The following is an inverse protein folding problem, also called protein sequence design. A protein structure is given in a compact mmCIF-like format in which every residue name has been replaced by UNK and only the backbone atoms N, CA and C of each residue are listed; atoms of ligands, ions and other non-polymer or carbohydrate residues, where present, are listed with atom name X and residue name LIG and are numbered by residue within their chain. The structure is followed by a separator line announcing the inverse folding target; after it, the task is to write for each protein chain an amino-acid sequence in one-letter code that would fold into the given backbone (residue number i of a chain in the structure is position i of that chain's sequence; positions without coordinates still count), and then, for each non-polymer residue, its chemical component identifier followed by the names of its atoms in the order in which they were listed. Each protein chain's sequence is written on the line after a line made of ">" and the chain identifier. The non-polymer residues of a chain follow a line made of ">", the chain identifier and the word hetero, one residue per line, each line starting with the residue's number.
data_IF_239216595505
#
_entry.id   IF_239216595505
#
_cell.length_a   1.000
_cell.length_b   1.000
_cell.length_c   1.000
_cell.angle_alpha   90.00
_cell.angle_beta   90.00
_cell.angle_gamma   90.00
#
_symmetry.space_group_name_H-M   'P 1'
#
loop_
_entity.id
_entity.type
_entity.pdbx_description
1 polymer ?
#
# COMPACT_ATOMS: atom_id res chain seq x y z
N UNK A 1 -25.10 -23.22 40.51
CA UNK A 1 -24.02 -21.99 39.98
C UNK A 1 -22.65 -22.12 39.04
N UNK A 2 -22.40 -24.06 38.73
CA UNK A 2 -21.45 -24.63 37.71
C UNK A 2 -22.30 -24.77 36.81
N UNK A 3 -23.81 -24.68 36.57
CA UNK A 3 -25.22 -25.58 35.39
C UNK A 3 -25.32 -23.52 34.78
N UNK A 4 -25.23 -22.87 35.76
CA UNK A 4 -25.80 -21.09 35.32
C UNK A 4 -24.47 -20.71 34.51
N UNK A 5 -23.49 -20.69 35.19
CA UNK A 5 -22.11 -20.13 34.70
C UNK A 5 -21.90 -20.48 32.92
N UNK A 6 -22.02 -22.37 32.92
CA UNK A 6 -22.02 -23.08 31.81
C UNK A 6 -22.76 -22.77 30.52
N UNK A 7 -24.02 -22.21 30.95
CA UNK A 7 -25.19 -21.82 29.74
C UNK A 7 -24.73 -20.32 29.46
N UNK A 8 -24.32 -19.63 30.64
CA UNK A 8 -23.47 -18.02 30.49
C UNK A 8 -22.57 -18.03 29.45
N UNK A 9 -21.07 -18.96 29.60
CA UNK A 9 -20.19 -19.47 28.22
C UNK A 9 -21.20 -20.05 27.67
N UNK A 10 -21.70 -20.75 26.84
CA UNK A 10 -22.21 -21.36 25.94
C UNK A 10 -22.78 -20.16 24.74
N UNK A 11 -23.97 -19.51 25.84
CA UNK A 11 -24.55 -18.32 25.06
C UNK A 11 -23.44 -17.05 24.28
N UNK A 12 -22.87 -17.27 25.24
CA UNK A 12 -21.51 -16.04 24.98
C UNK A 12 -20.61 -16.34 23.69
N UNK A 13 -20.05 -17.91 24.16
CA UNK A 13 -19.56 -18.41 22.89
C UNK A 13 -20.33 -18.32 21.52
N UNK A 14 -21.89 -18.61 21.14
CA UNK A 14 -22.38 -18.98 20.66
C UNK A 14 -22.62 -17.17 19.98
N UNK A 15 -22.48 -16.06 20.46
CA UNK A 15 -22.95 -14.80 20.36
C UNK A 15 -21.07 -14.20 19.85
N UNK A 16 -20.30 -15.27 20.46
CA UNK A 16 -18.90 -14.46 19.47
C UNK A 16 -19.13 -15.72 18.28
N UNK A 17 -19.31 -16.28 18.15
CA UNK A 17 -19.50 -17.55 16.23
C UNK A 17 -20.25 -16.35 16.14
N UNK A 18 -21.55 -16.11 16.28
CA UNK A 18 -22.63 -15.24 15.09
C UNK A 18 -22.03 -14.03 14.97
N UNK A 19 -21.02 -13.27 15.66
CA UNK A 19 -20.70 -11.87 15.34
C UNK A 19 -19.26 -12.54 14.47
N UNK A 20 -18.71 -13.33 14.84
CA UNK A 20 -17.86 -13.95 13.61
C UNK A 20 -18.01 -14.38 12.34
N UNK A 21 -19.61 -15.31 11.96
CA UNK A 21 -19.85 -15.70 11.20
C UNK A 21 -20.85 -14.48 10.31
N UNK A 22 -20.91 -13.71 11.22
CA UNK A 22 -21.73 -11.75 10.41
C UNK A 22 -20.41 -11.01 9.65
N UNK A 23 -19.29 -11.30 10.29
CA UNK A 23 -17.86 -10.56 10.28
C UNK A 23 -17.94 -11.15 8.94
N UNK A 24 -17.52 -12.32 9.32
CA UNK A 24 -17.08 -13.39 7.57
C UNK A 24 -17.46 -13.24 6.78
N UNK A 25 -19.15 -12.72 6.95
CA UNK A 25 -20.10 -12.81 5.41
C UNK A 25 -19.75 -11.72 5.04
N UNK A 26 -19.53 -10.60 5.66
CA UNK A 26 -19.28 -9.29 5.48
C UNK A 26 -17.91 -9.05 4.97
N UNK A 27 -16.93 -10.02 4.97
CA UNK A 27 -15.26 -10.19 4.99
C UNK A 27 -15.12 -11.33 3.28
N UNK A 28 -16.25 -11.52 3.17
CA UNK A 28 -16.37 -12.58 2.11
C UNK A 28 -17.01 -11.61 0.58
N UNK A 29 -15.24 -11.12 0.38
CA UNK A 29 -15.61 -10.14 -0.70
C UNK A 29 -16.82 -11.09 -1.73
N UNK A 30 -18.04 -10.15 -2.03
CA UNK A 30 -18.63 -10.61 -2.90
C UNK A 30 -18.60 -10.88 -4.44
N UNK A 31 -18.06 -11.10 -4.96
CA UNK A 31 -17.17 -11.26 -6.40
C UNK A 31 -17.97 -9.93 -7.24
N UNK A 32 -17.70 -8.72 -6.71
CA UNK A 32 -18.09 -7.42 -7.36
C UNK A 32 -18.23 -7.94 -8.79
N UNK A 33 -19.38 -7.37 -9.36
CA UNK A 33 -19.84 -7.87 -10.99
C UNK A 33 -18.40 -6.75 -11.30
N UNK A 34 -17.38 -8.22 -11.93
CA UNK A 34 -15.81 -7.33 -11.96
C UNK A 34 -16.14 -5.92 -13.13
N UNK A 35 -16.78 -5.39 -13.84
CA UNK A 35 -17.32 -4.65 -14.51
C UNK A 35 -17.61 -3.47 -14.36
N UNK A 36 -18.49 -3.58 -13.16
CA UNK A 36 -19.43 -2.55 -12.91
C UNK A 36 -18.86 -1.25 -12.31
N UNK A 37 -17.80 -1.15 -12.20
CA UNK A 37 -17.08 0.33 -11.79
C UNK A 37 -16.26 0.39 -12.72
N UNK A 38 -15.74 -0.26 -13.74
CA UNK A 38 -14.72 0.62 -14.62
C UNK A 38 -15.46 1.19 -15.78
N UNK A 39 -14.85 2.43 -16.14
CA UNK A 39 -14.78 3.18 -16.85
C UNK A 39 -13.79 2.91 -17.89
N UNK A 40 -13.73 3.92 -19.11
CA UNK A 40 -13.44 3.82 -20.02
C UNK A 40 -13.16 5.07 -21.02
N UNK A 41 -12.08 5.29 -21.55
CA UNK A 41 -12.50 7.01 -22.93
C UNK A 41 -13.27 5.92 -24.14
N UNK A 42 -13.41 4.86 -24.71
CA UNK A 42 -14.19 4.56 -25.42
C UNK A 42 -15.68 4.30 -25.13
N UNK A 43 -16.11 4.16 -23.97
CA UNK A 43 -17.89 3.70 -23.28
C UNK A 43 -18.37 2.59 -23.85
N UNK A 44 -16.92 1.66 -24.33
CA UNK A 44 -17.96 0.52 -24.30
C UNK A 44 -17.20 -1.12 -23.37
N UNK A 45 -18.39 -0.79 -22.47
CA UNK A 45 -18.23 -1.59 -21.22
C UNK A 45 -18.37 -3.37 -21.72
N UNK A 46 -19.01 -3.68 -22.98
CA UNK A 46 -18.26 -5.12 -23.13
C UNK A 46 -17.06 -5.80 -23.31
N UNK A 47 -16.32 -4.76 -23.83
CA UNK A 47 -14.72 -5.43 -24.29
C UNK A 47 -14.38 -5.03 -22.28
N UNK A 48 -14.29 -4.67 -21.77
CA UNK A 48 -13.59 -4.34 -20.54
C UNK A 48 -12.97 -5.65 -20.25
N UNK A 49 -11.95 -6.26 -19.88
CA UNK A 49 -10.99 -6.92 -19.16
C UNK A 49 -11.94 -7.03 -17.33
N UNK A 50 -11.87 -8.45 -17.30
CA UNK A 50 -11.87 -8.50 -15.70
C UNK A 50 -10.83 -8.57 -14.77
N UNK A 51 -11.53 -7.68 -13.93
CA UNK A 51 -10.01 -7.23 -13.13
C UNK A 51 -10.39 -7.93 -11.82
N UNK A 52 -9.63 -8.82 -11.37
CA UNK A 52 -9.32 -9.41 -10.25
C UNK A 52 -8.76 -8.16 -9.38
N UNK A 53 -8.16 -7.08 -9.30
CA UNK A 53 -8.01 -6.12 -8.21
C UNK A 53 -8.57 -4.90 -8.32
N UNK A 54 -9.42 -4.80 -6.82
CA UNK A 54 -10.19 -3.85 -6.25
C UNK A 54 -10.29 -2.29 -7.15
N UNK A 55 -8.80 -1.57 -7.06
CA UNK A 55 -8.78 -0.57 -7.77
C UNK A 55 -7.55 -0.98 -8.68
N UNK A 56 -8.02 0.16 -9.76
CA UNK A 56 -6.75 -0.02 -11.25
C UNK A 56 -6.97 1.52 -11.69
N UNK A 57 -5.88 2.15 -12.72
CA UNK A 57 -6.02 2.89 -13.67
C UNK A 57 -5.47 2.76 -14.43
N UNK A 58 -5.12 3.99 -15.66
CA UNK A 58 -4.48 3.85 -16.60
C UNK A 58 -4.22 4.68 -17.27
N UNK A 59 -3.21 5.37 -17.22
CA UNK A 59 -2.92 7.17 -17.73
C UNK A 59 -1.97 6.98 -18.68
N UNK A 60 -2.41 7.88 -19.58
CA UNK A 60 -0.96 8.44 -20.66
C UNK A 60 -0.30 9.40 -19.99
N UNK A 61 0.98 9.07 -20.25
CA UNK A 61 1.89 9.69 -19.40
C UNK A 61 2.72 11.08 -20.16
N UNK A 62 2.13 11.18 -21.51
CA UNK A 62 1.94 12.34 -22.15
C UNK A 62 1.59 13.35 -21.52
N UNK A 63 0.18 13.26 -21.93
CA UNK A 63 -0.96 14.30 -21.32
C UNK A 63 -1.50 13.94 -20.15
N UNK A 64 -1.53 13.01 -19.25
CA UNK A 64 -1.39 13.05 -17.44
C UNK A 64 -3.51 12.75 -17.74
N UNK A 65 -3.95 12.14 -18.89
CA UNK A 65 -5.27 12.32 -19.01
C UNK A 65 -5.46 10.50 -18.33
N UNK A 66 -6.45 10.19 -17.71
CA UNK A 66 -7.16 8.96 -17.45
C UNK A 66 -7.75 8.07 -19.12
N UNK A 67 -7.43 6.82 -18.97
CA UNK A 67 -7.79 5.99 -20.31
C UNK A 67 -9.00 4.85 -19.72
N UNK A 68 -8.44 4.52 -18.49
CA UNK A 68 -9.17 3.52 -17.77
C UNK A 68 -9.22 3.70 -16.54
N UNK A 69 -10.64 3.99 -15.65
CA UNK A 69 -10.56 3.88 -13.81
C UNK A 69 -11.09 3.28 -13.31
N UNK A 70 -10.80 2.38 -12.41
CA UNK A 70 -12.14 1.44 -11.45
C UNK A 70 -11.81 1.39 -10.07
N UNK A 71 -12.89 2.03 -9.43
CA UNK A 71 -12.30 2.58 -8.20
C UNK A 71 -11.28 3.26 -7.29
N UNK A 72 -10.79 4.07 -8.35
CA UNK A 72 -9.44 5.45 -7.88
C UNK A 72 -9.44 5.98 -6.64
N UNK A 73 -9.98 6.00 -6.09
CA UNK A 73 -10.29 6.67 -4.91
C UNK A 73 -10.19 6.02 -3.70
N UNK A 74 -10.59 5.07 -3.94
CA UNK A 74 -10.56 3.87 -2.47
C UNK A 74 -9.23 3.62 -1.92
N UNK A 75 -9.51 4.41 -0.37
CA UNK A 75 -8.06 4.07 0.29
C UNK A 75 -7.70 2.48 0.66
N UNK A 76 -7.07 2.08 -0.19
CA UNK A 76 -5.97 0.99 0.08
C UNK A 76 -4.37 0.97 0.73
N UNK A 77 -4.27 0.15 1.36
CA UNK A 77 -2.54 -0.92 1.47
C UNK A 77 -2.03 -0.76 0.46
N UNK A 78 -0.75 0.21 0.13
CA UNK A 78 0.14 0.47 -0.89
C UNK A 78 1.07 -0.70 -0.93
N UNK A 79 1.30 -1.54 0.05
CA UNK A 79 2.58 -2.27 0.45
C UNK A 79 3.66 -1.76 -0.44
N UNK A 80 4.63 -2.60 -0.81
CA UNK A 80 5.88 -1.92 -1.28
C UNK A 80 6.46 -0.92 -2.59
N UNK A 81 4.71 -0.46 -3.22
CA UNK A 81 4.67 0.87 -4.14
C UNK A 81 5.09 1.84 -3.06
N UNK A 82 4.72 1.92 -1.92
CA UNK A 82 5.34 3.05 -0.78
C UNK A 82 6.74 3.48 -1.09
N UNK A 83 7.71 2.18 -2.07
CA UNK A 83 9.55 2.70 -2.26
C UNK A 83 9.03 3.37 -3.20
N UNK A 84 8.40 3.61 -4.24
CA UNK A 84 8.49 4.81 -5.18
C UNK A 84 8.71 6.47 -4.39
N UNK A 85 7.77 6.59 -3.27
CA UNK A 85 7.93 7.60 -2.99
C UNK A 85 9.14 8.10 -2.06
N UNK A 86 9.79 6.52 -0.92
CA UNK A 86 10.74 6.81 -0.67
C UNK A 86 12.10 7.02 -1.95
N UNK A 87 12.10 6.47 -2.82
CA UNK A 87 12.68 6.90 -4.23
C UNK A 87 12.78 8.41 -4.60
N UNK A 88 11.77 8.79 -4.57
CA UNK A 88 11.63 10.41 -4.80
C UNK A 88 12.31 11.17 -3.77
N UNK A 89 12.08 11.21 -2.51
CA UNK A 89 13.00 11.76 -1.33
C UNK A 89 14.12 11.41 -1.36
N UNK A 90 14.62 10.11 -1.83
CA UNK A 90 16.25 10.05 -1.69
C UNK A 90 16.36 10.74 -2.63
N UNK A 91 15.67 10.73 -4.31
CA UNK A 91 16.82 11.08 -5.32
C UNK A 91 16.57 12.81 -4.95
N UNK A 92 15.73 13.58 -4.50
CA UNK A 92 15.66 14.88 -4.51
C UNK A 92 16.84 15.71 -3.32
N UNK A 93 17.01 15.02 -2.21
CA UNK A 93 17.40 15.22 -0.95
C UNK A 93 19.21 14.61 -0.78
N UNK A 94 19.39 13.58 -1.34
CA UNK A 94 20.88 13.28 -1.12
C UNK A 94 21.34 13.15 -2.78
N UNK A 95 22.73 13.09 -2.50
CA UNK A 95 23.75 12.41 -3.57
C UNK A 95 23.79 11.30 -3.55
N UNK A 96 23.96 11.10 -4.72
CA UNK A 96 24.14 9.36 -4.89
C UNK A 96 25.20 8.92 -4.34
N UNK A 97 26.39 8.88 -4.48
CA UNK A 97 27.71 8.91 -4.06
C UNK A 97 28.28 9.25 -2.45
N UNK A 98 26.65 9.38 -1.87
CA UNK A 98 26.74 9.71 -0.73
C UNK A 98 26.73 8.59 0.18
N UNK A 99 27.64 8.26 1.52
CA UNK A 99 27.46 7.21 2.35
C UNK A 99 26.58 6.83 2.90
N UNK A 100 25.54 5.93 3.22
CA UNK A 100 24.45 5.33 4.00
C UNK A 100 25.28 4.21 4.73
N UNK A 101 24.79 4.48 6.09
CA UNK A 101 25.68 3.35 7.48
C UNK A 101 23.97 3.29 8.49
N UNK A 102 24.27 1.74 8.43
CA UNK A 102 23.09 1.03 8.70
C UNK A 102 23.11 1.28 10.11
N UNK A 103 22.25 1.41 10.79
CA UNK A 103 21.33 1.73 12.41
C UNK A 103 21.19 -0.03 12.42
N UNK A 104 21.34 -0.06 13.73
CA UNK A 104 20.18 -1.11 14.45
C UNK A 104 18.91 -1.46 14.04
N UNK A 105 18.48 -0.63 13.94
CA UNK A 105 17.00 -0.32 14.36
C UNK A 105 17.01 -0.39 12.59
N UNK A 106 17.67 0.33 11.47
CA UNK A 106 17.50 0.34 10.23
C UNK A 106 17.42 -1.19 10.09
N UNK A 107 18.20 -2.21 10.74
CA UNK A 107 18.42 -3.87 10.23
C UNK A 107 17.27 -4.43 10.62
N UNK A 108 16.97 -4.18 11.73
CA UNK A 108 16.26 -5.38 13.10
C UNK A 108 15.12 -4.69 12.86
N UNK A 109 14.76 -3.57 12.82
CA UNK A 109 13.16 -3.53 12.90
C UNK A 109 12.25 -4.12 11.83
N UNK A 110 13.10 -4.47 10.82
CA UNK A 110 12.59 -4.87 9.49
C UNK A 110 11.63 -6.87 9.88
N UNK A 111 10.44 -6.71 9.20
CA UNK A 111 9.76 -7.80 9.81
C UNK A 111 10.90 -9.27 9.17
N UNK A 112 10.53 -9.96 9.90
CA UNK A 112 11.38 -11.52 9.63
C UNK A 112 10.12 -11.97 8.42
N UNK A 113 10.89 -12.42 7.54
CA UNK A 113 10.36 -12.78 5.95
C UNK A 113 10.05 -11.87 5.19
N UNK A 114 10.71 -11.00 5.59
CA UNK A 114 10.15 -9.78 4.63
C UNK A 114 10.73 -9.40 3.42
N UNK A 115 10.92 -8.40 2.12
CA UNK A 115 12.06 -8.51 1.48
C UNK A 115 13.59 -7.33 1.91
N UNK A 116 14.44 -8.22 1.99
CA UNK A 116 15.97 -7.44 2.27
C UNK A 116 16.69 -7.65 1.76
N UNK A 117 17.73 -6.80 1.70
CA UNK A 117 19.13 -6.91 1.00
C UNK A 117 20.04 -7.62 2.03
N UNK A 118 19.59 -7.77 3.47
CA UNK A 118 20.56 -8.34 4.59
C UNK A 118 21.62 -8.06 4.73
N UNK A 119 21.69 -6.18 4.80
CA UNK A 119 22.56 -5.50 5.01
C UNK A 119 22.79 -5.80 7.05
N UNK A 120 24.33 -5.79 6.93
CA UNK A 120 24.64 -5.73 8.27
C UNK A 120 24.71 -4.03 9.38
N UNK A 121 24.65 -4.30 10.80
CA UNK A 121 24.66 -3.08 11.51
C UNK A 121 25.87 -2.49 10.88
N UNK A 122 26.52 -1.11 11.21
CA UNK A 122 27.59 -0.38 10.43
C UNK A 122 27.86 -0.80 9.22
N UNK A 123 26.96 -1.57 8.61
CA UNK A 123 27.53 -1.80 6.81
C UNK A 123 27.36 -0.30 6.36
N UNK A 124 28.33 0.16 4.88
CA UNK A 124 28.21 1.00 4.26
C UNK A 124 27.98 0.55 3.05
N UNK A 125 26.64 1.55 2.30
CA UNK A 125 26.49 1.10 0.63
C UNK A 125 26.19 3.12 0.09
N UNK A 126 26.73 3.39 -0.73
CA UNK A 126 25.74 4.56 -1.18
C UNK A 126 25.06 4.56 -1.51
N UNK A 127 23.80 6.24 -1.59
CA UNK A 127 23.20 6.26 -2.19
C UNK A 127 22.61 5.74 -3.23
N UNK A 128 23.35 5.51 -4.38
CA UNK A 128 22.87 4.77 -5.45
C UNK A 128 23.20 3.42 -5.34
N UNK A 129 23.59 2.77 -4.10
CA UNK A 129 23.57 1.03 -4.21
C UNK A 129 22.18 0.91 -3.65
N UNK A 130 21.65 1.67 -2.50
CA UNK A 130 20.64 1.56 -1.82
C UNK A 130 19.44 1.76 -2.73
N UNK A 131 19.34 3.00 -3.46
CA UNK A 131 18.25 3.07 -4.48
C UNK A 131 17.90 2.07 -5.20
N UNK A 132 19.05 1.28 -6.18
CA UNK A 132 18.70 -0.08 -6.67
C UNK A 132 17.99 -0.97 -6.46
N UNK A 133 18.92 -1.65 -5.00
CA UNK A 133 18.48 -2.77 -4.28
C UNK A 133 17.28 -2.30 -3.30
N UNK A 134 16.74 -1.28 -3.49
CA UNK A 134 15.05 -0.41 -2.82
C UNK A 134 14.44 -0.97 -4.09
N UNK A 135 15.06 -0.21 -5.37
CA UNK A 135 13.63 -0.89 -6.75
C UNK A 135 13.72 -2.35 -6.92
N UNK A 136 14.92 -3.04 -7.31
CA UNK A 136 15.04 -3.94 -7.70
C UNK A 136 14.27 -5.40 -6.65
N UNK A 137 15.21 -5.36 -5.54
CA UNK A 137 14.43 -6.33 -4.69
C UNK A 137 13.27 -5.97 -3.65
N UNK A 138 13.20 -4.54 -3.63
CA UNK A 138 11.93 -4.24 -2.54
C UNK A 138 12.98 -4.69 -1.20
N UNK A 139 13.84 -3.78 -0.80
CA UNK A 139 14.68 -4.24 0.39
C UNK A 139 14.09 -3.34 1.51
N UNK A 140 13.50 -3.73 2.43
CA UNK A 140 12.88 -3.04 3.25
C UNK A 140 14.01 -2.36 4.53
N UNK A 141 15.16 -3.40 4.75
CA UNK A 141 16.51 -2.44 5.38
C UNK A 141 16.70 -1.37 4.57
N UNK A 142 16.97 -1.38 3.36
CA UNK A 142 17.31 -0.66 2.50
C UNK A 142 16.67 0.66 3.01
N UNK A 143 15.03 1.13 2.62
CA UNK A 143 14.49 1.94 2.97
C UNK A 143 14.42 2.45 4.24
N UNK A 144 14.73 1.57 5.07
CA UNK A 144 15.16 2.65 6.52
C UNK A 144 16.13 3.03 6.88
N UNK A 145 17.69 2.55 6.22
CA UNK A 145 18.54 3.31 5.81
C UNK A 145 18.82 4.32 4.96
N UNK A 146 17.65 4.53 4.77
CA UNK A 146 17.87 6.03 3.43
C UNK A 146 16.73 6.83 4.17
N UNK A 147 15.77 6.37 4.79
CA UNK A 147 14.84 7.11 5.63
C UNK A 147 15.61 7.62 6.71
N UNK A 148 16.54 7.26 7.46
CA UNK A 148 17.22 7.58 8.37
C UNK A 148 18.46 8.61 8.03
N UNK A 149 18.88 8.28 6.45
CA UNK A 149 20.15 8.92 6.41
C UNK A 149 19.40 10.14 5.74
N UNK A 150 18.49 10.41 5.24
CA UNK A 150 17.54 11.54 4.30
C UNK A 150 16.56 12.71 5.44
N UNK A 151 16.13 11.53 6.34
CA UNK A 151 15.06 12.32 7.49
C UNK A 151 15.68 12.56 8.42
N UNK A 152 16.54 12.13 8.97
CA UNK A 152 17.48 12.21 10.49
C UNK A 152 16.74 10.96 11.13
N UNK A 153 15.97 10.28 11.15
CA UNK A 153 15.15 9.08 11.58
C UNK A 153 13.75 8.67 10.30
N UNK A 154 13.70 7.64 10.99
CA UNK A 154 12.34 6.66 9.86
C UNK A 154 10.81 7.54 10.50
N UNK A 155 10.35 7.94 11.27
CA UNK A 155 9.75 8.52 11.43
C UNK A 155 9.45 10.40 10.65
N UNK A 156 10.77 10.82 10.73
CA UNK A 156 10.93 11.62 10.49
C UNK A 156 10.73 11.61 8.53
N UNK A 157 11.21 11.26 8.33
CA UNK A 157 11.31 10.29 6.77
C UNK A 157 9.56 10.15 6.22
N UNK A 158 8.85 9.23 7.15
CA UNK A 158 7.31 9.08 6.93
C UNK A 158 6.95 10.26 6.84
N UNK A 159 6.87 11.26 7.72
CA UNK A 159 6.48 13.23 7.90
C UNK A 159 7.00 13.49 6.14
N UNK A 160 8.34 13.58 5.99
CA UNK A 160 8.51 14.02 4.21
C UNK A 160 7.79 13.10 3.55
N UNK A 161 7.06 12.47 3.55
CA UNK A 161 6.59 11.22 2.36
C UNK A 161 5.34 12.17 2.04
N UNK A 162 4.44 12.10 3.39
CA UNK A 162 3.16 13.07 3.49
C UNK A 162 3.36 14.32 3.22
N UNK A 163 3.71 14.75 3.29
CA UNK A 163 4.40 16.27 3.24
C UNK A 163 4.31 16.36 1.36
N UNK A 164 5.59 15.44 1.03
CA UNK A 164 5.64 15.77 -0.37
C UNK A 164 4.08 14.98 -1.07
N UNK A 165 3.66 13.66 -0.46
CA UNK A 165 2.46 13.52 -0.80
C UNK A 165 1.63 14.53 -1.18
N UNK A 166 0.95 15.65 -0.17
CA UNK A 166 0.36 16.49 -0.19
C UNK A 166 0.73 17.59 -0.81
N UNK A 167 1.99 17.83 -1.24
CA UNK A 167 2.70 19.34 -2.29
C UNK A 167 2.25 18.65 -3.65
N UNK A 168 2.41 17.74 -3.57
CA UNK A 168 2.26 17.20 -5.43
C UNK A 168 0.62 16.50 -5.69
N UNK A 169 -0.39 17.34 -4.94
CA UNK A 169 -1.70 17.08 -4.53
C UNK A 169 -2.82 16.10 -4.22
N UNK A 170 -1.60 15.14 -3.61
CA UNK A 170 -2.09 13.32 -2.74
C UNK A 170 -3.05 13.98 -1.68
N UNK A 171 -4.26 14.21 -1.69
CA UNK A 171 -4.71 14.18 -0.56
C UNK A 171 -5.52 12.70 -0.01
N UNK A 172 -5.58 11.75 -0.57
CA UNK A 172 -5.78 10.33 0.27
C UNK A 172 -4.82 9.41 0.50
N UNK A 173 -3.75 10.14 1.00
CA UNK A 173 -2.40 9.59 1.41
C UNK A 173 -2.06 9.61 2.59
N UNK A 174 -1.50 8.55 3.43
CA UNK A 174 -0.72 8.75 4.47
C UNK A 174 0.65 8.03 4.80
N UNK A 175 1.89 7.92 4.50
CA UNK A 175 2.74 7.55 4.67
C UNK A 175 3.08 7.01 6.53
N UNK A 176 3.43 6.13 7.15
CA UNK A 176 3.77 5.70 8.06
C UNK A 176 5.24 5.14 8.03
N UNK A 177 5.76 4.50 7.40
CA UNK A 177 6.98 4.20 7.00
C UNK A 177 7.61 4.00 5.42
N UNK A 178 8.78 3.99 5.50
CA UNK A 178 10.02 3.81 3.90
C UNK A 178 9.46 2.95 3.18
N UNK A 179 8.92 1.74 3.47
CA UNK A 179 8.92 0.28 3.18
C UNK A 179 7.72 -0.21 2.70
N UNK A 180 7.03 -0.06 3.21
CA UNK A 180 4.99 -0.46 3.11
C UNK A 180 4.68 -1.42 3.68
N UNK A 181 5.71 -2.07 4.69
CA UNK A 181 4.98 -2.76 5.51
C UNK A 181 3.54 -2.63 6.44
N UNK A 182 2.25 -3.80 6.76
CA UNK A 182 1.47 -2.52 6.98
C UNK A 182 1.47 -1.80 8.41
N UNK A 183 0.46 -1.07 8.53
CA UNK A 183 0.08 0.08 9.60
C UNK A 183 -1.40 0.32 8.94
N UNK A 184 -2.33 0.55 10.18
CA UNK A 184 -3.68 0.76 9.59
C UNK A 184 -4.03 2.29 8.95
N UNK A 185 -2.80 3.47 9.49
CA UNK A 185 -2.71 4.07 8.81
C UNK A 185 -1.95 4.43 7.92
N UNK A 186 -0.80 3.47 7.17
CA UNK A 186 -0.36 3.57 6.17
C UNK A 186 -0.83 3.71 4.91
N UNK A 187 -1.81 4.46 4.01
CA UNK A 187 -2.61 3.94 3.51
C UNK A 187 -2.63 5.26 1.84
N UNK A 188 -3.38 4.47 0.68
CA UNK A 188 -3.16 5.67 -0.37
C UNK A 188 -4.03 5.24 -1.16
N UNK A 189 -4.40 5.99 -2.68
CA UNK A 189 -5.27 5.33 -3.63
C UNK A 189 -4.71 5.22 -5.00
N UNK A 190 -5.25 4.47 -5.77
CA UNK A 190 -4.46 4.32 -7.19
C UNK A 190 -4.47 5.74 -7.60
N UNK A 191 -5.66 6.53 -7.79
CA UNK A 191 -5.42 8.14 -8.14
C UNK A 191 -4.18 8.28 -7.31
N UNK A 192 -3.73 8.58 -6.30
CA UNK A 192 -2.65 9.15 -5.61
C UNK A 192 -1.77 8.57 -6.10
N UNK A 193 -1.50 7.13 -5.73
CA UNK A 193 -0.33 6.90 -6.55
C UNK A 193 -0.03 6.63 -8.27
N UNK A 194 -0.80 6.87 -8.98
CA UNK A 194 -0.92 7.20 -10.49
C UNK A 194 -0.26 8.90 -10.26
N UNK A 195 -0.68 9.92 -9.39
CA UNK A 195 0.18 11.22 -8.97
C UNK A 195 1.49 11.40 -9.18
N UNK A 196 1.95 10.41 -7.70
CA UNK A 196 3.25 10.11 -7.55
C UNK A 196 4.16 9.14 -8.36
N UNK A 197 3.68 8.20 -9.15
CA UNK A 197 4.27 7.38 -10.17
C UNK A 197 4.46 8.61 -11.29
N UNK A 198 3.83 9.32 -11.97
CA UNK A 198 3.85 10.04 -12.72
C UNK A 198 5.32 11.40 -12.20
N UNK A 199 4.94 11.66 -10.71
CA UNK A 199 5.56 12.85 -10.54
C UNK A 199 7.35 12.26 -10.54
N UNK A 200 7.20 11.08 -9.72
CA UNK A 200 8.66 10.02 -10.03
C UNK A 200 8.92 10.01 -11.51
N UNK A 201 8.37 9.64 -12.31
CA UNK A 201 8.50 9.23 -13.80
C UNK A 201 9.36 10.83 -14.50
N UNK A 202 8.62 11.62 -14.35
CA UNK A 202 8.91 12.74 -14.81
C UNK A 202 10.31 14.06 -14.76
N UNK A 203 10.22 13.69 -12.92
CA UNK A 203 10.85 14.61 -12.13
C UNK A 203 11.94 13.96 -11.45
N UNK A 204 11.78 12.76 -10.81
CA UNK A 204 12.68 12.83 -9.70
C UNK A 204 14.20 12.07 -10.34
N UNK A 205 14.98 12.80 -10.06
CA UNK A 205 16.24 12.31 -10.24
C UNK A 205 17.37 12.76 -9.41
N UNK A 206 18.42 12.21 -9.33
CA UNK A 206 19.49 12.94 -8.04
C UNK A 206 20.66 13.13 -8.77
N UNK A 207 21.79 13.72 -8.30
CA UNK A 207 22.97 13.95 -8.65
C UNK A 207 24.32 13.30 -7.83
N UNK A 208 25.45 13.44 -8.65
CA UNK A 208 26.60 12.87 -8.29
C UNK A 208 27.25 13.87 -7.63
N UNK A 209 28.15 13.83 -6.50
CA UNK A 209 29.06 14.80 -6.23
C UNK A 209 29.99 14.85 -7.18
N UNK A 210 30.83 13.89 -7.68
CA UNK A 210 32.02 13.74 -7.95
C UNK A 210 32.00 13.82 -9.53
N UNK A 211 31.02 13.71 -10.14
CA UNK A 211 30.68 13.40 -11.33
C UNK A 211 29.65 14.44 -12.06
N UNK A 212 30.25 15.26 -12.66
CA UNK A 212 29.97 16.88 -12.99
C UNK A 212 28.82 16.51 -14.09
N UNK A 213 27.47 16.61 -13.74
CA UNK A 213 26.28 16.08 -15.09
C UNK A 213 25.90 14.80 -15.37
N UNK A 214 26.46 14.04 -14.29
CA UNK A 214 26.00 13.03 -14.40
C UNK A 214 24.89 12.92 -13.09
N UNK A 215 23.31 12.03 -13.09
CA UNK A 215 22.38 12.26 -13.16
C UNK A 215 21.92 10.33 -12.58
N UNK A 216 21.19 9.87 -11.78
CA UNK A 216 20.68 8.86 -11.20
C UNK A 216 19.51 9.61 -11.33
N UNK A 217 18.23 8.70 -12.56
CA UNK A 217 16.55 8.91 -12.86
C UNK A 217 16.08 8.09 -11.95
N UNK A 218 14.77 7.99 -11.82
CA UNK A 218 13.41 6.93 -11.22
C UNK A 218 13.28 6.52 -12.58
N UNK A 219 13.71 6.90 -14.01
CA UNK A 219 13.02 5.98 -15.44
C UNK A 219 14.45 4.92 -14.82
N UNK A 220 15.38 5.32 -14.91
CA UNK A 220 16.60 4.18 -14.94
C UNK A 220 16.37 3.32 -13.59
N UNK A 221 15.68 4.03 -12.54
CA UNK A 221 16.03 2.85 -11.53
C UNK A 221 15.12 1.71 -11.72
N UNK A 222 13.69 1.87 -12.04
CA UNK A 222 12.51 1.21 -12.35
C UNK A 222 12.25 0.18 -14.06
N UNK A 223 13.26 0.45 -14.65
CA UNK A 223 13.55 -0.22 -15.61
C UNK A 223 14.63 -1.21 -15.53
N UNK A 224 15.59 -1.19 -14.59
CA UNK A 224 16.63 -1.53 -14.33
C UNK A 224 16.43 -3.05 -14.00
N UNK A 225 16.79 -4.28 -15.37
CA UNK A 225 16.51 -5.65 -14.43
C UNK A 225 17.45 -6.04 -13.89
N UNK A 226 18.66 -5.81 -13.96
CA UNK A 226 19.80 -6.45 -13.15
C UNK A 226 20.74 -5.29 -12.31
N UNK A 227 21.29 -5.76 -11.22
CA UNK A 227 22.51 -4.68 -10.72
C UNK A 227 23.36 -5.69 -10.02
N UNK A 228 24.62 -5.20 -9.71
CA UNK A 228 25.94 -5.61 -9.46
C UNK A 228 25.93 -4.90 -8.14
N UNK A 229 25.95 -5.05 -6.77
CA UNK A 229 26.28 -3.72 -5.83
C UNK A 229 27.45 -4.05 -5.80
N UNK A 230 28.28 -3.80 -5.84
CA UNK A 230 29.68 -3.80 -5.29
C UNK A 230 30.39 -4.46 -3.87
N UNK A 231 31.16 -4.42 -3.12
CA UNK A 231 31.54 -5.50 -2.19
C UNK A 231 31.08 -4.03 -1.00
N UNK A 232 31.30 -4.38 -0.08
CA UNK A 232 31.05 -2.80 1.07
C UNK A 232 32.04 -3.26 2.28
N UNK A 233 32.34 -2.25 3.09
CA UNK A 233 33.17 -2.60 4.71
C UNK A 233 32.89 -3.85 5.42
N UNK A 234 31.66 -4.78 5.20
CA UNK A 234 31.12 -5.44 5.97
C UNK A 234 30.80 -6.90 4.99
N UNK A 235 30.83 -6.84 3.42
CA UNK A 235 30.56 -7.83 2.66
C UNK A 235 31.37 -7.49 1.64
N UNK A 236 31.99 -8.79 1.78
CA UNK A 236 33.44 -8.51 0.69
C UNK A 236 32.91 -9.14 -0.68
N UNK A 237 32.06 -9.80 -1.21
CA UNK A 237 31.47 -10.00 -2.14
C UNK A 237 30.21 -9.66 -2.98
N UNK A 238 30.42 -9.28 -4.04
CA UNK A 238 29.18 -8.71 -5.12
C UNK A 238 28.12 -9.49 -4.61
N UNK A 239 26.89 -8.37 -4.32
CA UNK A 239 25.53 -8.49 -4.08
C UNK A 239 25.26 -8.33 -5.49
N UNK A 240 24.29 -9.52 -6.29
CA UNK A 240 23.62 -9.94 -7.35
C UNK A 240 22.16 -9.64 -7.02
N UNK A 241 21.61 -8.65 -7.71
CA UNK A 241 19.92 -7.73 -7.39
C UNK A 241 19.24 -8.29 -8.84
N UNK A 242 18.12 -8.94 -8.77
CA UNK A 242 17.20 -9.28 -10.31
C UNK A 242 15.81 -8.59 -9.47
N UNK A 243 15.78 -7.47 -10.87
CA UNK A 243 14.56 -7.11 -10.34
C UNK A 243 12.89 -8.31 -10.08
N UNK A 244 12.69 -7.77 -9.44
CA UNK A 244 11.40 -8.61 -8.52
C UNK A 244 10.19 -8.51 -9.57
N UNK A 245 10.04 -7.21 -10.31
CA UNK A 245 9.09 -6.94 -11.91
C UNK A 245 9.39 -8.04 -12.79
N UNK A 246 8.53 -9.33 -12.85
CA UNK A 246 8.39 -10.02 -13.79
C UNK A 246 8.12 -9.72 -15.01
N UNK A 247 6.96 -8.72 -15.15
CA UNK A 247 7.00 -8.06 -16.88
C UNK A 247 8.06 -7.72 -17.80
N UNK A 248 9.18 -7.28 -17.34
CA UNK A 248 10.54 -6.57 -17.56
C UNK A 248 11.71 -8.08 -17.67
N UNK A 249 10.87 -9.28 -17.09
CA UNK A 249 11.82 -10.26 -17.13
C UNK A 249 11.60 -11.04 -18.10
N UNK A 250 12.59 -11.34 -19.39
CA UNK A 250 12.05 -11.82 -20.55
C UNK A 250 12.29 -14.05 -20.20
N UNK A 251 12.67 -14.47 -19.20
CA UNK A 251 12.73 -15.53 -18.38
C UNK A 251 11.46 -15.99 -17.55
N UNK A 252 10.52 -14.90 -17.87
CA UNK A 252 8.92 -14.99 -16.55
C UNK A 252 7.85 -15.82 -17.90
N UNK A 253 7.08 -16.13 -17.31
CA UNK A 253 5.40 -15.96 -17.72
C UNK A 253 4.95 -15.18 -18.10
N UNK A 254 4.98 -14.29 -17.23
CA UNK A 254 4.34 -12.64 -17.14
C UNK A 254 4.69 -11.86 -18.13
N UNK A 255 6.12 -12.26 -18.79
CA UNK A 255 6.91 -10.95 -19.43
C UNK A 255 6.34 -10.40 -20.47
N UNK A 256 5.95 -9.20 -20.38
CA UNK A 256 5.35 -8.40 -21.27
C UNK A 256 5.86 -7.42 -22.54
N UNK A 257 6.11 -7.73 -23.31
CA UNK A 257 7.31 -6.95 -24.22
C UNK A 257 7.58 -5.48 -24.13
N UNK A 258 6.06 -5.01 -24.48
CA UNK A 258 6.11 -3.49 -24.08
C UNK A 258 6.08 -2.99 -22.97
N UNK A 259 5.97 -3.66 -21.55
CA UNK A 259 6.40 -3.12 -20.44
C UNK A 259 8.56 -3.06 -20.28
N UNK A 260 8.24 -1.03 -19.63
CA UNK A 260 9.85 -0.59 -19.97
C UNK A 260 10.00 -0.79 -18.34
N UNK A 261 9.02 -0.91 -17.13
CA UNK A 261 9.45 -1.16 -15.51
C UNK A 261 8.23 -0.61 -14.85
N UNK A 262 8.76 -0.88 -13.65
CA UNK A 262 7.46 -0.14 -12.42
C UNK A 262 8.08 -0.86 -10.96
N UNK A 263 7.28 -0.80 -10.39
CA UNK A 263 7.53 -1.75 -8.56
C UNK A 263 6.05 -2.26 -8.46
N UNK A 264 6.88 -3.68 -7.99
CA UNK A 264 6.12 -4.83 -7.34
C UNK A 264 5.68 -4.18 -5.40
N UNK A 265 4.45 -4.53 -5.12
CA UNK A 265 3.98 -4.74 -3.89
C UNK A 265 3.42 -6.13 -3.73
N UNK A 266 3.08 -6.17 -2.30
CA UNK A 266 2.66 -7.58 -1.49
C UNK A 266 2.81 -7.40 -0.10
N UNK A 267 1.59 -7.95 0.46
CA UNK A 267 1.48 -7.78 1.91
C UNK A 267 0.35 -8.58 1.78
N UNK A 268 -0.45 -9.53 2.72
CA UNK A 268 -1.53 -10.13 3.23
C UNK A 268 -2.36 -9.30 3.26
N UNK A 269 -1.99 -7.85 3.97
CA UNK A 269 -3.32 -7.04 4.43
C UNK A 269 -3.52 -5.91 2.68
N UNK A 270 -2.45 -5.57 1.78
CA UNK A 270 -3.17 -4.96 0.70
C UNK A 270 -3.40 -6.17 -0.54
N UNK A 271 -2.79 -7.45 -0.37
CA UNK A 271 -3.22 -8.13 -1.71
C UNK A 271 -2.02 -7.58 -2.66
N UNK A 272 -1.90 -8.09 -3.86
CA UNK A 272 -0.72 -7.71 -5.09
C UNK A 272 -1.11 -6.59 -5.04
N UNK A 273 0.14 -5.75 -5.41
CA UNK A 273 0.03 -4.11 -5.87
C UNK A 273 1.30 -3.85 -6.98
N UNK A 274 0.76 -2.97 -7.89
CA UNK A 274 1.77 -2.94 -8.65
C UNK A 274 1.68 -1.79 -9.41
N UNK A 275 2.88 -0.74 -9.70
CA UNK A 275 3.04 0.56 -10.66
C UNK A 275 3.74 -0.15 -11.64
N UNK A 276 3.20 0.18 -13.17
CA UNK A 276 4.05 -0.09 -14.05
C UNK A 276 3.70 0.82 -15.41
N UNK A 277 4.88 1.43 -16.14
CA UNK A 277 5.12 1.47 -17.34
C UNK A 277 5.45 1.12 -18.40
N UNK A 278 4.80 1.13 -19.97
CA UNK A 278 4.78 0.49 -21.01
C UNK A 278 5.03 1.72 -21.98
N UNK A 279 5.02 0.86 -23.23
CA UNK A 279 4.99 1.51 -24.64
C UNK A 279 4.15 0.71 -25.31
N UNK A 280 2.68 1.43 -25.50
CA UNK A 280 1.23 1.07 -26.30
C UNK A 280 1.16 2.36 -26.95
N UNK A 281 0.93 1.55 -28.37
CA UNK A 281 0.92 2.74 -29.37
C UNK A 281 1.61 3.89 -29.86
N UNK A 282 3.06 3.40 -29.62
CA UNK A 282 3.70 5.03 -29.68
C UNK A 282 3.27 5.93 -28.22
N UNK A 283 2.89 5.91 -27.33
CA UNK A 283 2.38 6.41 -26.34
C UNK A 283 3.34 5.90 -24.71
N UNK A 284 3.33 6.30 -24.12
CA UNK A 284 3.78 5.96 -22.73
C UNK A 284 2.68 5.62 -21.57
N UNK A 285 2.55 4.84 -21.40
CA UNK A 285 1.37 4.48 -20.43
C UNK A 285 1.59 4.00 -19.04
N UNK A 286 0.87 4.49 -18.16
CA UNK A 286 1.22 3.99 -16.45
C UNK A 286 0.33 3.28 -16.35
N UNK A 287 0.18 1.97 -15.90
CA UNK A 287 -0.93 1.28 -15.16
C UNK A 287 -0.75 1.30 -13.62
N UNK A 288 -1.79 1.59 -12.53
CA UNK A 288 -1.52 1.48 -11.14
C UNK A 288 -2.78 0.28 -10.89
N UNK A 289 -2.23 -0.95 -10.19
CA UNK A 289 -3.77 -1.93 -9.75
C UNK A 289 -2.99 -2.17 -8.58
N UNK A 290 -4.34 -1.98 -7.59
CA UNK A 290 -3.85 -2.50 -6.06
C UNK A 290 -5.34 -3.32 -5.64
N UNK A 291 -4.93 -3.98 -4.15
CA UNK A 291 -5.56 -4.70 -3.77
C UNK A 291 -6.31 -6.15 -4.59
N UNK A 292 -5.18 -6.46 -5.83
CA UNK A 292 -5.17 -7.80 -6.15
C UNK A 292 -5.51 -8.58 -5.20
N UNK A 293 -5.93 -9.81 -5.69
CA UNK A 293 -5.97 -11.31 -4.87
C UNK A 293 -4.72 -11.91 -4.35
N UNK A 294 -3.68 -11.49 -5.23
CA UNK A 294 -2.42 -12.02 -5.18
C UNK A 294 -1.39 -11.05 -6.11
N UNK A 295 -0.25 -11.25 -6.34
CA UNK A 295 0.87 -10.94 -7.33
C UNK A 295 0.53 -11.37 -8.88
N UNK A 296 0.32 -12.52 -9.22
CA UNK A 296 0.19 -13.04 -10.46
C UNK A 296 -0.96 -12.65 -10.86
N UNK A 297 -2.20 -12.07 -10.03
CA UNK A 297 -3.28 -11.20 -10.41
C UNK A 297 -2.92 -9.85 -10.83
N UNK A 298 -2.36 -9.01 -9.66
CA UNK A 298 -1.93 -7.74 -10.43
C UNK A 298 -0.84 -8.19 -11.99
N UNK A 299 -0.23 -8.86 -12.20
CA UNK A 299 0.56 -9.19 -13.38
C UNK A 299 -0.47 -9.02 -14.64
N UNK A 300 -1.51 -10.20 -14.11
CA UNK A 300 -2.24 -10.43 -15.28
C UNK A 300 -3.57 -9.45 -15.62
N UNK A 301 -4.37 -8.58 -14.34
CA UNK A 301 -5.08 -7.41 -14.04
C UNK A 301 -3.77 -6.41 -15.24
N UNK A 302 -2.78 -6.30 -14.92
CA UNK A 302 -1.70 -5.03 -15.70
C UNK A 302 -1.78 -5.20 -17.35
N UNK A 303 -1.71 -6.21 -17.97
CA UNK A 303 -0.88 -6.84 -19.17
C UNK A 303 -2.95 -6.51 -19.88
N UNK A 304 -3.15 -6.95 -18.69
CA UNK A 304 -4.85 -7.51 -19.68
C UNK A 304 -5.69 -5.94 -19.92
N UNK A 305 -5.37 -5.05 -19.03
CA UNK A 305 -5.23 -3.07 -19.44
C UNK A 305 -4.79 -2.65 -20.39
N UNK A 306 -3.32 -3.27 -20.81
CA UNK A 306 -2.83 -2.50 -21.65
C UNK A 306 -3.08 -3.05 -22.74
N UNK A 307 -2.94 -4.65 -23.00
CA UNK A 307 -4.05 -5.15 -24.10
C UNK A 307 -5.53 -4.73 -24.93
N UNK A 308 -6.22 -4.29 -23.56
CA UNK A 308 -7.35 -3.86 -23.67
C UNK A 308 -7.30 -1.97 -24.30
N UNK A 309 -6.27 -1.55 -23.88
CA UNK A 309 -5.98 -0.22 -24.51
C UNK A 309 -5.21 -0.37 -25.54
N UNK A 310 -4.19 -1.13 -26.04
CA UNK A 310 -3.37 -1.54 -27.29
C UNK A 310 -4.54 -2.30 -28.95
N UNK A 311 -5.66 -2.37 -28.25
CA UNK A 311 -6.69 -2.95 -29.17
C UNK A 311 -8.05 -1.94 -29.74
N UNK A 312 -8.06 -1.00 -28.22
CA UNK A 312 -9.42 -0.33 -28.21
C UNK A 312 -9.31 1.27 -28.43
N UNK A 313 -7.95 1.86 -28.12
CA UNK A 313 -7.73 2.64 -27.89
C UNK A 313 -6.37 3.28 -29.19
N UNK A 314 -7.64 4.27 -29.91
CA UNK A 314 -7.17 4.48 -31.58
C UNK A 314 -6.33 5.74 -31.39
N UNK A 315 -5.47 6.13 -32.36
CA UNK A 315 -4.73 7.79 -32.38
C UNK A 315 -5.52 8.67 -32.26
N UNK A 316 -7.04 8.84 -32.89
CA UNK A 316 -7.80 9.59 -33.05
C UNK A 316 -8.51 10.23 -31.12
N UNK A 317 -8.30 8.93 -30.25
CA UNK A 317 -7.92 9.63 -28.80
C UNK A 317 -7.20 10.23 -28.48
N UNK A 318 -5.93 9.68 -28.79
CA UNK A 318 -4.70 10.33 -27.96
C UNK A 318 -4.72 12.23 -29.15
N UNK A 319 -5.01 12.02 -30.19
CA UNK A 319 -5.19 13.36 -30.65
C UNK A 319 -6.01 14.34 -30.26
N UNK A 320 -7.17 14.15 -29.21
CA UNK A 320 -7.89 14.61 -28.17
C UNK A 320 -7.55 14.79 -27.42
N UNK A 321 -6.90 13.70 -26.56
CA UNK A 321 -6.07 14.43 -25.45
C UNK A 321 -5.00 15.15 -25.61
N UNK A 322 -4.56 15.23 -26.72
CA UNK A 322 -3.21 16.55 -27.20
C UNK A 322 -3.72 18.01 -27.73
N UNK A 323 -4.80 17.80 -28.44
CA UNK A 323 -5.50 18.78 -28.44
C UNK A 323 -5.90 19.60 -26.75
N UNK A 324 -6.66 18.83 -26.06
CA UNK A 324 -7.34 19.46 -24.63
C UNK A 324 -5.73 19.86 -24.03
N UNK A 325 -4.82 18.68 -23.72
CA UNK A 325 -3.99 19.25 -23.10
C UNK A 325 -3.25 20.87 -23.35
N UNK A 326 -3.05 20.91 -25.04
CA UNK A 326 -2.64 21.90 -25.11
C UNK A 326 -3.07 23.14 -24.37
N UNK A 327 -4.91 22.78 -25.05
CA UNK A 327 -5.52 24.30 -24.07
C UNK A 327 -5.26 24.38 -22.83
N UNK A 328 -4.89 23.45 -22.02
CA UNK A 328 -4.76 23.98 -20.19
C UNK A 328 -3.48 24.27 -20.26
N UNK A 329 -2.20 24.03 -20.97
CA UNK A 329 -1.15 24.56 -21.44
C UNK A 329 -1.08 26.38 -21.46
N UNK A 330 -2.03 26.60 -22.46
CA UNK A 330 -2.07 27.98 -22.79
C UNK A 330 -3.23 28.79 -21.33
N UNK A 331 -4.15 27.81 -20.85
CA UNK A 331 -4.77 28.58 -20.03
C UNK A 331 -3.78 28.56 -18.50
N UNK A 332 -3.14 28.00 -18.63
CA UNK A 332 -2.36 27.91 -17.40
C UNK A 332 -3.12 27.22 -16.40
N UNK A 333 -4.04 26.24 -16.37
CA UNK A 333 -4.53 25.15 -15.58
C UNK A 333 -3.68 23.82 -15.46
N UNK A 334 -3.19 23.50 -14.75
CA UNK A 334 -1.89 22.45 -15.06
C UNK A 334 -3.06 21.32 -13.73
N UNK A 335 -3.07 20.03 -14.34
CA UNK A 335 -3.87 19.16 -13.74
C UNK A 335 -2.60 17.89 -13.97
N UNK A 336 -2.31 16.85 -12.64
CA UNK A 336 -1.75 16.19 -13.31
C UNK A 336 -1.71 15.19 -13.66
N UNK A 337 -2.91 14.47 -13.21
CA UNK A 337 -3.70 13.86 -13.76
C UNK A 337 -5.52 13.74 -14.11
N UNK A 338 -5.84 13.62 -15.46
CA UNK A 338 -7.09 14.43 -16.02
C UNK A 338 -8.34 12.86 -16.11
N UNK A 339 -9.46 12.88 -15.25
CA UNK A 339 -10.30 11.93 -14.56
C UNK A 339 -11.44 12.52 -15.76
N UNK A 340 -11.36 13.12 -16.78
CA UNK A 340 -12.71 14.05 -17.12
C UNK A 340 -13.26 13.69 -18.47
N UNK A 341 -12.12 12.99 -18.76
CA UNK A 341 -12.19 12.30 -20.12
C UNK A 341 -13.08 10.94 -20.07
N UNK A 342 -12.91 10.41 -18.66
CA UNK A 342 -13.65 8.69 -18.68
C UNK A 342 -15.12 8.94 -18.97
N UNK A 343 -15.43 7.74 -20.24
CA UNK A 343 -17.11 8.13 -20.14
C UNK A 343 -17.63 7.25 -18.83
N UNK A 344 -18.41 7.80 -18.15
CA UNK A 344 -19.39 7.24 -16.99
C UNK A 344 -20.48 6.77 -17.42
N UNK A 345 -20.98 5.27 -17.60
CA UNK A 345 -22.22 5.28 -17.84
C UNK A 345 -23.10 5.86 -17.04
N UNK A 346 -24.39 6.54 -17.29
CA UNK A 346 -25.08 6.57 -16.20
C UNK A 346 -25.54 7.74 -15.26
N UNK A 347 -24.78 8.30 -15.05
CA UNK A 347 -24.10 9.37 -13.98
C UNK A 347 -24.74 10.91 -14.61
N UNK A 348 -25.87 11.01 -15.01
CA UNK A 348 -26.51 12.42 -14.92
C UNK A 348 -26.20 13.07 -13.66
N UNK A 349 -24.98 14.04 -14.53
CA UNK A 349 -24.77 15.26 -13.04
C UNK A 349 -25.79 15.76 -11.89
N UNK A 350 -25.77 15.19 -11.06
CA UNK A 350 -26.78 16.08 -9.96
C UNK A 350 -26.95 17.53 -10.64
N UNK A 351 -28.03 17.87 -10.89
CA UNK A 351 -28.21 19.28 -11.01
C UNK A 351 -27.83 19.72 -9.09
N UNK A 352 -27.36 20.73 -8.77
CA UNK A 352 -26.82 21.59 -7.10
C UNK A 352 -28.29 21.48 -6.82
N UNK A 353 -28.90 20.94 -6.38
CA UNK A 353 -30.03 20.85 -4.99
C UNK A 353 -29.57 20.32 -3.59
N UNK A 354 -29.23 21.21 -2.97
CA UNK A 354 -29.21 20.92 -1.54
C UNK A 354 -30.45 20.37 -1.43
N UNK A 355 -30.28 18.99 -0.24
CA UNK A 355 -31.19 18.61 0.25
C UNK A 355 -31.51 17.18 0.47
N UNK A 356 -30.02 16.45 1.22
CA UNK A 356 -30.21 14.96 1.66
C UNK A 356 -29.16 15.03 3.19
N UNK A 357 -29.87 15.83 4.09
CA UNK A 357 -29.15 15.42 5.45
C UNK A 357 -30.06 14.59 5.95
N UNK A 358 -29.35 13.77 6.87
CA UNK A 358 -30.27 12.58 7.66
C UNK A 358 -30.50 11.30 7.43
N UNK A 359 -29.44 10.40 7.45
CA UNK A 359 -29.39 8.81 7.75
C UNK A 359 -28.09 8.48 8.45
N UNK A 360 -26.75 9.46 7.69
CA UNK A 360 -25.78 8.10 8.83
C UNK A 360 -25.19 8.36 10.63
N UNK A 361 -25.78 9.47 10.59
CA UNK A 361 -25.84 9.46 12.67
C UNK A 361 -26.59 8.81 13.02
N UNK A 362 -27.62 7.93 13.08
CA UNK A 362 -28.41 7.13 13.67
C UNK A 362 -27.22 6.04 13.93
N UNK A 363 -26.87 5.18 12.52
CA UNK A 363 -26.08 4.47 12.85
C UNK A 363 -25.27 3.76 13.46
N UNK A 364 -24.49 4.95 13.31
CA UNK A 364 -22.60 5.42 13.88
C UNK A 364 -23.55 5.56 15.75
N UNK A 365 -24.72 6.12 15.68
CA UNK A 365 -24.69 5.93 17.38
C UNK A 365 -25.04 4.72 17.66
N UNK A 366 -25.72 4.07 17.13
CA UNK A 366 -26.05 2.37 17.37
C UNK A 366 -24.14 1.22 17.58
N UNK A 367 -23.50 1.65 16.72
CA UNK A 367 -22.58 1.36 16.88
C UNK A 367 -21.30 1.21 18.37
N UNK A 368 -21.84 2.56 18.76
CA UNK A 368 -20.99 3.44 19.81
C UNK A 368 -21.54 3.05 21.18
N UNK A 369 -22.85 2.47 20.82
CA UNK A 369 -24.05 2.28 22.33
C UNK A 369 -23.61 0.56 21.82
N UNK A 370 -23.47 -0.15 21.35
CA UNK A 370 -23.39 -1.65 21.56
C UNK A 370 -21.82 -1.93 21.59
N UNK A 371 -20.73 -0.94 21.36
CA UNK A 371 -19.66 -0.44 22.16
C UNK A 371 -19.25 -0.71 23.58
N UNK A 372 -20.25 0.35 24.26
CA UNK A 372 -20.15 0.59 25.23
C UNK A 372 -20.93 -0.71 26.25
N UNK A 373 -21.69 -0.63 25.44
CA UNK A 373 -22.37 -1.99 26.23
C UNK A 373 -21.78 -3.48 26.35
N UNK A 374 -20.54 -3.21 25.05
CA UNK A 374 -19.83 -4.53 25.54
C UNK A 374 -18.73 -4.71 26.38
N UNK A 375 -18.08 -2.94 26.25
CA UNK A 375 -17.32 -2.69 26.98
C UNK A 375 -17.57 -2.73 29.12
N UNK A 376 -19.06 -2.82 29.17
CA UNK A 376 -19.47 -3.24 30.17
C UNK A 376 -19.85 -4.41 31.17
N UNK A 377 -20.23 -4.78 29.84
CA UNK A 377 -20.36 -6.70 30.06
C UNK A 377 -19.24 -6.91 30.56
N UNK A 378 -17.75 -6.83 29.81
CA UNK A 378 -16.53 -7.52 29.92
C UNK A 378 -15.96 -6.70 31.19
N UNK A 379 -16.01 -5.72 31.67
CA UNK A 379 -15.65 -4.71 33.05
C UNK A 379 -16.83 -5.63 34.31
N UNK A 380 -17.93 -5.73 33.92
CA UNK A 380 -18.91 -6.56 35.19
C UNK A 380 -18.65 -8.20 35.26
N UNK A 381 -18.25 -8.77 34.40
CA UNK A 381 -17.73 -10.19 33.99
C UNK A 381 -16.45 -10.17 35.05
N UNK A 382 -15.54 -9.30 34.51
CA UNK A 382 -13.87 -8.89 35.79
C UNK A 382 -14.17 -9.19 37.01
N UNK A 383 -15.21 -7.84 37.29
CA UNK A 383 -15.32 -7.66 38.99
C UNK A 383 -16.07 -8.77 39.47
N UNK A 384 -16.94 -9.94 38.79
CA UNK A 384 -17.70 -11.16 39.44
C UNK A 384 -16.12 -11.98 39.25
N UNK A 385 -15.22 -12.46 38.61
CA UNK A 385 -14.32 -13.34 38.21
C UNK A 385 -13.81 -12.59 39.57
N UNK A 386 -13.00 -11.42 39.98
CA UNK A 386 -12.46 -10.80 40.47
C UNK A 386 -12.91 -11.14 42.30
N UNK A 387 -14.43 -10.94 42.43
CA UNK A 387 -15.12 -11.22 43.49
C UNK A 387 -14.84 -13.06 43.87
N UNK A 388 -14.71 -13.12 42.95
CA UNK A 388 -14.72 -15.45 43.00
C UNK A 388 -13.52 -15.39 43.23
N UNK A 389 -12.13 -14.66 42.98
CA UNK A 389 -11.20 -15.13 42.97
C UNK A 389 -10.62 -14.91 44.63
N UNK A 390 -11.26 -13.63 45.08
CA UNK A 390 -10.75 -13.38 46.61
C UNK A 390 -11.97 -13.83 47.15
N UNK A 391 -13.06 -14.46 47.25
CA UNK A 391 -13.79 -15.70 48.09
C UNK A 391 -13.08 -17.16 47.81
N UNK A 392 -11.91 -17.29 46.57
CA UNK A 392 -11.43 -18.47 46.86
C UNK A 392 -10.15 -18.49 47.56
N UNK A 393 -9.20 -17.35 47.70
CA UNK A 393 -8.21 -17.31 48.01
C UNK A 393 -8.62 -17.44 50.00
N UNK A 394 -9.98 -16.56 50.05
CA UNK A 394 -10.43 -16.67 51.65
C UNK A 394 -10.88 -17.87 52.27
N UNK A 395 -11.27 -19.10 51.48
CA UNK A 395 -11.86 -20.45 51.83
C UNK A 395 -10.31 -20.85 51.68
N UNK A 396 -9.59 -21.01 51.51
CA UNK A 396 -7.94 -21.53 51.12
C UNK A 396 -7.10 -21.32 52.34
N UNK A 397 -7.63 -19.88 52.94
CA UNK A 397 -6.62 -19.28 54.04
C UNK A 397 -7.39 -19.55 55.16
N UNK A 398 -9.05 -20.16 55.46
CA UNK A 398 -9.58 -20.72 56.30
C UNK A 398 -9.16 -22.18 57.00
N UNK A 399 -8.86 -23.10 55.53
CA UNK A 399 -8.72 -24.57 55.51
C UNK A 399 -6.77 -24.31 55.86
N UNK A 400 -6.21 -23.70 55.36
CA UNK A 400 -4.88 -23.93 56.04
C UNK A 400 -4.69 -23.25 57.64
N UNK A 401 -5.39 -22.48 58.22
CA UNK A 401 -5.71 -21.96 59.91
C UNK A 401 -6.58 -23.11 60.33
N UNK A 402 -7.29 -23.85 60.27
CA UNK A 402 -7.76 -25.45 60.40
C UNK A 402 -6.90 -26.61 60.46
N UNK A 403 -6.28 -26.31 59.63
CA UNK A 403 -5.02 -27.95 59.76
C UNK A 403 -3.88 -27.10 60.83
N UNK A 404 -3.43 -26.07 60.87
CA UNK A 404 -3.15 -25.60 61.45
C UNK A 404 -3.00 -25.92 63.06
N UNK A 405 -4.30 -25.33 63.33
CA UNK A 405 -4.87 -25.63 64.53
C UNK A 405 -4.70 -27.03 64.79
N UNK A 406 -5.47 -27.71 63.98
CA UNK A 406 -5.29 -29.12 64.21
C UNK A 406 -4.21 -30.29 64.57
N UNK A 407 -2.95 -29.60 63.99
CA UNK A 407 -1.61 -29.53 64.09
C UNK A 407 -1.14 -29.41 65.67
N UNK A 408 -1.36 -28.19 66.07
CA UNK A 408 -1.11 -27.69 67.17
C UNK A 408 -1.72 -28.64 68.58
N UNK A 409 -2.81 -29.22 68.38
CA UNK A 409 -3.67 -30.10 69.22
C UNK A 409 -2.86 -31.83 69.44
N UNK A 410 -2.41 -31.60 68.37
CA UNK A 410 -1.92 -33.51 68.54
C UNK A 410 -0.61 -33.33 68.92
N UNK A 411 0.35 -32.59 69.28
CA UNK A 411 1.26 -31.85 70.39
C UNK A 411 1.31 -31.71 71.74
#
# INVERSE_FOLDING_TARGET
>A
MRKQFGKIIAIFLMCVMMVEVVMAEEAAVRPSDSKKDIYTVTGNENELPDLLSQSAIVVDMNTGYTIVEKNIKDKLYPASITKIMTAILTLENAKMDEVVTFSYEAVFTVEAGSSAAYVDVDEQLTVEQCLYGLMLISGNDLANGLAEHVGGSMTGFANMMTDKAEEIGCLNTNFTNAHGLHDDNHYTTAYDMAVISKYAYDNAKGLYTNETGKELSFKTLCSTGFYECQPTNKQPEIRQWRNNNRLINEYKEEYYEDCIGGKTGYTDKAGGTLVTFANINGRTLMCVVMKSANSLSAYADTTNLYDYVKENVGSDVYAKFDEEYAKLQESGENQTINTDNVNKPGVNKPSDSSKDKENGGMWIGWKILIFAVTVFIIYYVYIQYMRYQRRKRRRLMRMQRRREAQMQNRR
#
